data_IF_106206890918
#
_entry.id   IF_106206890918
#
_cell.length_a   1.000
_cell.length_b   1.000
_cell.length_c   1.000
_cell.angle_alpha   90.00
_cell.angle_beta   90.00
_cell.angle_gamma   90.00
#
_symmetry.space_group_name_H-M   'P 1'
#
loop_
_entity.id
_entity.type
_entity.pdbx_description
1 polymer ?
#
# COMPACT_ATOMS: atom_id res chain seq x y z
N UNK A 1 -5.61 11.12 17.38
CA UNK A 1 -5.22 11.79 16.17
C UNK A 1 -4.48 11.13 15.76
N UNK A 2 -4.66 11.38 14.35
CA UNK A 2 -3.99 10.59 12.99
C UNK A 2 -2.55 11.10 12.38
N UNK A 3 -1.88 9.16 12.90
CA UNK A 3 -0.60 9.75 12.50
C UNK A 3 -0.11 9.05 11.05
N UNK A 4 0.51 9.86 10.22
CA UNK A 4 0.41 9.66 8.69
C UNK A 4 1.32 8.44 8.76
N UNK A 5 2.33 8.11 9.81
CA UNK A 5 3.13 7.01 9.49
C UNK A 5 3.08 5.77 9.83
N UNK A 6 1.43 5.81 11.01
CA UNK A 6 0.25 4.58 10.85
C UNK A 6 -0.37 4.13 10.12
N UNK A 7 -0.60 5.12 9.28
CA UNK A 7 -1.59 5.48 7.78
C UNK A 7 -0.19 4.09 6.72
N UNK A 8 1.06 5.35 6.64
CA UNK A 8 1.84 4.48 5.29
C UNK A 8 2.19 2.85 6.03
N UNK A 9 2.67 2.77 6.91
CA UNK A 9 2.97 1.53 7.63
C UNK A 9 2.27 0.29 7.25
N UNK A 10 0.34 0.96 7.52
CA UNK A 10 -0.68 -0.08 7.25
C UNK A 10 -0.27 -0.55 5.39
N UNK A 11 -0.71 0.50 4.82
CA UNK A 11 -0.55 0.35 3.32
C UNK A 11 0.68 -0.38 2.72
N UNK A 12 2.34 -0.56 3.52
CA UNK A 12 3.10 -0.87 3.38
C UNK A 12 3.54 -2.61 3.71
N UNK A 13 2.69 -3.26 4.96
CA UNK A 13 2.77 -3.83 5.85
C UNK A 13 1.84 -4.94 4.68
N UNK A 14 0.36 -4.49 3.92
CA UNK A 14 -0.59 -5.26 3.52
C UNK A 14 0.18 -5.69 2.08
N UNK A 15 0.71 -4.93 1.41
CA UNK A 15 1.46 -5.00 0.45
C UNK A 15 2.50 -5.78 0.53
N UNK A 16 3.77 -5.74 1.13
CA UNK A 16 4.53 -6.56 1.83
C UNK A 16 4.20 -8.40 1.89
N UNK A 17 2.65 -8.08 3.12
CA UNK A 17 2.61 -9.33 3.11
C UNK A 17 1.88 -10.62 1.62
N UNK A 18 1.02 -9.38 1.20
CA UNK A 18 -0.17 -9.95 0.18
C UNK A 18 1.09 -10.67 -1.12
N UNK A 19 1.61 -9.61 -1.36
CA UNK A 19 2.36 -9.99 -2.88
C UNK A 19 3.19 -11.30 -2.37
N UNK A 20 4.07 -11.36 -1.83
CA UNK A 20 5.16 -12.67 -1.93
C UNK A 20 4.05 -13.76 -1.15
N UNK A 21 2.90 -13.87 -0.46
CA UNK A 21 1.83 -15.22 -0.72
C UNK A 21 1.44 -15.36 -2.26
N UNK A 22 1.34 -14.34 -3.06
CA UNK A 22 0.93 -14.71 -4.24
C UNK A 22 1.84 -15.27 -4.99
N UNK A 23 3.14 -14.59 -4.96
CA UNK A 23 4.59 -15.04 -5.73
C UNK A 23 4.88 -16.04 -5.13
N UNK A 24 5.01 -16.79 -3.90
CA UNK A 24 4.90 -17.94 -3.05
C UNK A 24 4.17 -19.05 -4.14
N UNK A 25 2.80 -18.63 -3.96
CA UNK A 25 1.94 -19.51 -4.41
C UNK A 25 2.25 -20.25 -6.10
N UNK A 26 2.40 -19.18 -6.79
CA UNK A 26 2.62 -19.30 -8.31
C UNK A 26 4.14 -19.85 -8.39
N UNK A 27 5.25 -19.56 -7.33
CA UNK A 27 6.20 -20.14 -7.83
C UNK A 27 6.15 -21.53 -7.42
N UNK A 28 5.54 -21.98 -6.51
CA UNK A 28 5.23 -23.48 -6.01
C UNK A 28 4.36 -24.13 -6.97
N UNK A 29 3.48 -23.13 -7.40
CA UNK A 29 2.72 -23.90 -8.75
C UNK A 29 3.68 -24.35 -9.84
N UNK A 30 4.04 -23.32 -10.33
CA UNK A 30 5.35 -23.61 -11.34
C UNK A 30 6.40 -24.36 -11.30
N UNK A 31 7.04 -24.23 -10.23
CA UNK A 31 8.11 -24.94 -9.71
C UNK A 31 7.68 -25.50 -8.79
N UNK A 32 7.82 -27.32 -8.36
CA UNK A 32 7.72 -27.91 -7.38
C UNK A 32 8.93 -28.40 -6.35
N UNK A 33 10.12 -27.68 -6.94
CA UNK A 33 10.99 -27.91 -6.05
C UNK A 33 11.39 -26.43 -4.91
N UNK A 34 10.34 -25.68 -4.89
CA UNK A 34 10.40 -24.90 -3.86
C UNK A 34 9.88 -24.78 -2.32
N UNK A 35 10.03 -24.80 -1.05
CA UNK A 35 9.31 -24.57 -0.37
C UNK A 35 8.46 -23.68 -0.07
N UNK A 36 6.94 -23.29 -0.05
CA UNK A 36 6.14 -22.13 0.12
C UNK A 36 6.86 -21.44 1.34
N UNK A 37 6.97 -21.68 2.52
CA UNK A 37 7.15 -21.47 3.83
C UNK A 37 8.16 -20.19 3.19
N UNK A 38 9.83 -21.44 2.88
CA UNK A 38 11.00 -20.68 2.28
C UNK A 38 10.98 -19.10 1.59
N UNK A 39 10.55 -19.83 0.19
CA UNK A 39 9.82 -18.30 -0.42
C UNK A 39 9.20 -17.30 0.19
N UNK A 40 8.12 -17.59 0.82
CA UNK A 40 7.71 -16.54 2.10
C UNK A 40 8.82 -15.77 2.68
N UNK A 41 9.24 -16.33 3.54
CA UNK A 41 9.95 -15.88 4.73
C UNK A 41 11.59 -15.03 3.96
N UNK A 42 12.15 -15.69 2.98
CA UNK A 42 12.67 -15.04 2.15
C UNK A 42 12.33 -13.37 1.24
N UNK A 43 10.94 -14.02 0.63
CA UNK A 43 10.66 -12.62 0.16
C UNK A 43 10.08 -11.54 1.03
N UNK A 44 9.80 -11.57 2.10
CA UNK A 44 9.23 -10.78 3.20
C UNK A 44 10.65 -10.14 3.59
N UNK A 45 11.54 -10.67 4.18
CA UNK A 45 12.87 -10.03 4.49
C UNK A 45 13.39 -9.34 3.47
N UNK A 46 13.77 -9.74 2.47
CA UNK A 46 14.08 -8.83 1.32
C UNK A 46 13.75 -7.54 0.36
N UNK A 47 12.16 -8.01 0.71
CA UNK A 47 11.25 -7.31 0.21
C UNK A 47 11.21 -6.02 1.32
N UNK A 48 11.18 -6.17 2.39
CA UNK A 48 11.13 -5.49 3.99
C UNK A 48 12.47 -4.74 3.92
N UNK A 49 13.32 -4.75 3.27
CA UNK A 49 14.65 -4.14 3.14
C UNK A 49 14.70 -3.29 2.27
N UNK A 50 14.31 -3.78 1.01
CA UNK A 50 14.53 -2.86 -0.35
C UNK A 50 13.53 -2.14 -0.04
N UNK A 51 12.28 -2.23 0.14
CA UNK A 51 11.08 -0.91 0.36
C UNK A 51 11.03 -0.08 1.52
N UNK A 52 11.98 -0.64 2.44
CA UNK A 52 11.92 0.72 3.50
C UNK A 52 12.50 2.14 2.80
N UNK A 53 13.07 2.68 1.64
CA UNK A 53 13.47 4.01 0.81
C UNK A 53 11.98 4.41 0.52
N UNK A 54 10.92 3.20 -0.08
CA UNK A 54 9.90 3.45 -0.62
C UNK A 54 8.35 3.64 0.46
N UNK A 55 9.04 3.32 1.90
CA UNK A 55 7.87 3.68 2.76
C UNK A 55 8.29 4.92 3.64
N UNK A 56 9.21 5.63 3.98
CA UNK A 56 10.10 6.96 3.98
C UNK A 56 9.35 7.74 2.93
N UNK A 57 9.65 7.53 1.54
CA UNK A 57 8.71 8.94 0.94
C UNK A 57 7.19 7.99 0.26
N UNK A 58 6.28 7.38 0.82
CA UNK A 58 5.54 7.32 0.70
C UNK A 58 4.92 7.94 2.37
N UNK A 59 5.74 7.65 3.53
CA UNK A 59 5.09 8.68 4.53
C UNK A 59 5.03 10.07 4.12
N UNK A 60 6.17 10.66 4.09
CA UNK A 60 6.34 11.76 3.39
C UNK A 60 5.12 12.41 2.04
N UNK A 61 5.22 11.64 1.50
CA UNK A 61 4.05 11.89 0.20
C UNK A 61 2.67 12.31 0.87
N UNK A 62 2.55 11.41 1.77
CA UNK A 62 1.05 11.06 3.01
C UNK A 62 1.41 12.79 3.78
N UNK A 63 2.45 13.04 3.99
CA UNK A 63 2.54 13.94 4.72
C UNK A 63 2.48 15.14 4.47
N UNK A 64 2.58 15.66 3.18
CA UNK A 64 2.80 16.92 2.38
C UNK A 64 1.00 16.34 1.32
N UNK A 65 0.07 15.22 1.27
CA UNK A 65 -0.90 15.44 0.72
C UNK A 65 -1.83 16.21 1.77
N UNK A 66 -1.67 15.70 3.15
CA UNK A 66 -2.25 15.96 4.46
C UNK A 66 -2.43 17.74 4.35
N UNK A 67 -1.42 18.48 4.20
CA UNK A 67 -1.54 19.88 4.40
C UNK A 67 -1.43 20.23 2.64
N UNK A 68 -2.37 19.54 1.71
CA UNK A 68 -3.00 20.26 0.67
C UNK A 68 -4.12 20.39 0.93
N UNK A 69 -4.80 21.37 0.83
CA UNK A 69 -6.24 22.08 1.03
C UNK A 69 -7.08 21.48 -0.41
N UNK A 70 -6.60 20.16 -0.91
CA UNK A 70 -7.70 19.45 -1.35
C UNK A 70 -8.91 19.55 -0.57
N UNK A 71 -9.80 20.06 -1.07
CA UNK A 71 -11.63 19.86 -0.47
C UNK A 71 -12.17 18.32 -0.77
N UNK A 72 -11.77 17.80 -1.71
CA UNK A 72 -12.00 16.40 -2.18
C UNK A 72 -10.89 15.58 -1.56
N UNK A 73 -11.18 14.72 -0.80
CA UNK A 73 -10.59 13.50 -0.27
C UNK A 73 -10.66 12.28 -1.96
N UNK A 74 -11.20 12.05 -2.46
CA UNK A 74 -10.54 11.49 -3.46
C UNK A 74 -9.47 11.89 -4.72
N UNK A 75 -9.36 13.16 -4.43
CA UNK A 75 -8.31 13.29 -5.30
C UNK A 75 -6.91 12.88 -4.49
N UNK A 76 -7.03 13.11 -3.34
CA UNK A 76 -5.59 12.91 -2.61
C UNK A 76 -5.41 11.40 -2.70
N UNK A 77 -6.72 10.23 -2.44
CA UNK A 77 -6.58 9.12 -2.48
C UNK A 77 -5.97 8.42 -4.06
N UNK A 78 -6.17 9.39 -4.78
CA UNK A 78 -5.76 9.05 -6.57
C UNK A 78 -4.57 9.84 -6.66
N UNK A 79 -4.15 10.68 -6.46
CA UNK A 79 -2.56 11.40 -6.29
C UNK A 79 -1.57 10.31 -5.42
N UNK A 80 -2.43 10.06 -4.36
CA UNK A 80 -1.50 8.65 -3.03
C UNK A 80 -1.11 7.55 -4.07
N UNK A 81 -2.40 6.71 -5.01
CA UNK A 81 -2.19 5.82 -5.39
C UNK A 81 -1.56 6.03 -6.98
N UNK A 82 -1.25 6.94 -7.39
CA UNK A 82 -0.28 7.60 -8.43
C UNK A 82 1.28 6.89 -7.58
N UNK A 83 1.07 7.75 -6.84
CA UNK A 83 2.47 8.04 -5.61
C UNK A 83 3.51 6.50 -5.94
N UNK A 84 2.05 5.86 -4.80
CA UNK A 84 2.22 4.33 -4.47
C UNK A 84 2.84 3.47 -6.06
N UNK A 85 2.12 3.37 -6.75
CA UNK A 85 2.16 2.68 -8.04
C UNK A 85 4.36 3.72 -8.69
N UNK A 86 4.55 4.21 -8.29
CA UNK A 86 5.63 4.96 -8.61
C UNK A 86 7.05 4.78 -7.90
N UNK A 87 6.46 4.40 -6.31
CA UNK A 87 7.49 4.22 -5.37
C UNK A 87 7.39 2.61 -4.95
N UNK A 88 6.25 1.89 -5.86
CA UNK A 88 6.77 0.65 -6.00
C UNK A 88 7.70 0.24 -7.02
N UNK A 89 8.36 1.13 -7.88
CA UNK A 89 9.50 0.72 -9.21
C UNK A 89 10.67 0.87 -8.32
N UNK A 90 10.66 1.61 -6.98
CA UNK A 90 12.40 2.13 -6.85
C UNK A 90 12.94 0.30 -5.75
N UNK A 91 12.13 -0.48 -5.26
CA UNK A 91 12.68 -1.36 -5.31
C UNK A 91 13.57 -2.42 -6.44
N UNK A 92 12.85 -2.43 -7.34
CA UNK A 92 13.45 -3.10 -8.61
C UNK A 92 14.26 -2.28 -9.10
N UNK A 93 14.49 -1.22 -8.84
CA UNK A 93 15.49 -0.08 -9.25
C UNK A 93 16.85 -0.42 -8.76
N UNK A 94 16.77 -0.76 -7.68
CA UNK A 94 17.99 -0.77 -6.40
C UNK A 94 18.59 -2.45 -6.64
N UNK A 95 17.52 -3.48 -7.43
CA UNK A 95 17.85 -5.20 -7.54
C UNK A 95 18.07 -5.31 -8.77
N UNK A 96 18.46 -4.54 -10.04
CA UNK A 96 18.14 -4.10 -11.55
C UNK A 96 19.49 -4.96 -11.74
N UNK A 97 19.61 -5.90 -12.35
CA UNK A 97 19.81 -6.70 -13.17
C UNK A 97 18.95 -6.79 -14.48
N UNK A 98 19.40 -6.85 -15.91
CA UNK A 98 18.71 -6.25 -17.22
C UNK A 98 17.00 -7.18 -17.27
N UNK A 99 16.17 -6.78 -17.08
CA UNK A 99 14.93 -6.86 -16.79
C UNK A 99 14.48 -8.59 -17.42
N UNK A 100 14.29 -8.98 -16.59
CA UNK A 100 13.22 -10.63 -17.00
C UNK A 100 11.73 -10.30 -16.96
N UNK A 101 11.71 -11.17 -17.85
CA UNK A 101 9.61 -10.97 -17.54
C UNK A 101 8.97 -10.74 -16.75
N UNK A 102 9.60 -11.49 -15.18
CA UNK A 102 8.83 -11.65 -14.31
C UNK A 102 8.62 -11.01 -13.43
N UNK A 103 9.98 -10.19 -13.32
CA UNK A 103 9.68 -9.04 -12.24
C UNK A 103 9.15 -7.62 -12.94
N UNK A 104 8.24 -7.40 -14.02
CA UNK A 104 7.07 -6.59 -14.03
C UNK A 104 6.03 -7.50 -13.28
N UNK A 105 5.56 -8.71 -13.42
CA UNK A 105 4.51 -9.14 -12.80
C UNK A 105 4.92 -8.88 -11.42
N UNK A 106 5.68 -9.06 -10.88
CA UNK A 106 6.18 -9.21 -9.68
C UNK A 106 5.55 -7.61 -9.32
N UNK A 107 6.42 -6.32 -10.30
CA UNK A 107 6.48 -5.18 -9.66
C UNK A 107 4.63 -4.40 -10.04
N UNK A 108 3.82 -5.17 -10.67
CA UNK A 108 2.32 -4.85 -11.01
C UNK A 108 1.64 -5.75 -9.69
N UNK A 109 1.88 -6.78 -9.07
CA UNK A 109 1.75 -7.54 -8.11
C UNK A 109 2.00 -6.45 -6.98
N UNK A 110 3.13 -5.74 -6.34
CA UNK A 110 3.24 -5.26 -5.70
C UNK A 110 2.56 -3.53 -5.52
N UNK A 111 2.84 -3.30 -6.75
CA UNK A 111 1.87 -1.60 -6.97
C UNK A 111 0.21 -1.53 -6.83
N UNK A 112 -0.12 -3.30 -7.41
CA UNK A 112 -2.15 -3.17 -6.86
C UNK A 112 -1.81 -3.43 -5.34
N UNK A 113 -0.97 -3.70 -4.82
CA UNK A 113 -0.94 -4.05 -3.18
C UNK A 113 -1.31 -2.76 -2.10
N UNK A 114 -0.26 -1.77 -2.98
CA UNK A 114 -0.32 -1.18 -1.95
C UNK A 114 -1.24 0.06 -2.33
N UNK A 115 -1.77 0.18 -4.04
CA UNK A 115 -3.05 0.89 -4.13
C UNK A 115 -4.05 0.37 -3.49
N UNK A 116 -4.62 -1.26 -3.36
CA UNK A 116 -5.68 -1.46 -2.63
C UNK A 116 -5.44 -1.10 -1.20
N UNK A 117 -4.29 -1.17 -0.75
CA UNK A 117 -4.15 -0.68 0.90
C UNK A 117 -4.80 1.25 0.80
N UNK A 118 -4.46 1.78 0.07
CA UNK A 118 -5.02 3.18 -0.34
C UNK A 118 -6.29 3.46 -0.09
N UNK A 119 -6.79 2.39 -0.54
CA UNK A 119 -8.44 2.23 -0.80
C UNK A 119 -9.26 1.63 0.34
N UNK A 120 -8.49 0.38 0.98
CA UNK A 120 -9.06 -0.26 1.93
C UNK A 120 -9.01 0.73 3.38
N UNK A 121 -7.49 1.59 3.13
CA UNK A 121 -7.59 2.36 4.96
C UNK A 121 -8.01 3.80 4.33
N UNK A 122 -8.83 4.06 5.75
CA UNK A 122 -9.46 5.91 5.58
C UNK A 122 -7.96 6.68 6.16
N UNK A 123 -7.71 7.75 5.29
CA UNK A 123 -6.92 8.60 4.98
C UNK A 123 -6.97 9.58 6.21
N UNK A 124 -8.38 9.79 6.57
CA UNK A 124 -8.88 10.61 7.38
C UNK A 124 -10.09 9.60 8.39
N UNK A 125 -9.55 8.86 9.63
CA UNK A 125 -10.31 8.36 10.30
C UNK A 125 -11.62 8.94 11.17
N UNK A 126 -11.50 10.15 11.41
CA UNK A 126 -12.55 11.56 12.30
C UNK A 126 -13.04 11.95 11.97
N UNK A 127 -13.89 11.96 10.29
CA UNK A 127 -14.76 12.75 9.98
C UNK A 127 -15.84 11.62 9.45
N UNK A 128 -15.56 10.17 9.77
CA UNK A 128 -16.76 9.32 9.73
C UNK A 128 -17.72 9.05 10.66
N UNK A 129 -17.37 9.73 11.50
CA UNK A 129 -18.39 9.62 13.27
C UNK A 129 -18.73 10.75 13.21
N UNK A 130 -18.99 11.79 12.16
CA UNK A 130 -19.60 13.06 12.19
C UNK A 130 -20.87 12.93 10.76
N UNK A 131 -20.81 12.54 10.21
CA UNK A 131 -22.19 12.05 9.39
C UNK A 131 -23.18 10.93 9.64
N UNK A 132 -24.18 11.10 10.12
CA UNK A 132 -25.23 10.27 10.65
C UNK A 132 -25.31 9.85 11.63
N UNK A 133 -25.70 11.29 12.31
CA UNK A 133 -27.04 11.38 13.03
C UNK A 133 -27.93 11.62 12.63
N UNK A 134 -29.01 11.70 12.19
CA UNK A 134 -30.47 11.91 11.98
C UNK A 134 -30.77 13.19 12.80
N UNK A 135 -31.03 14.30 12.05
CA UNK A 135 -31.46 15.30 12.88
C UNK A 135 -32.89 15.03 13.41
N UNK A 136 -32.70 14.67 14.37
CA UNK A 136 -33.99 14.80 15.23
C UNK A 136 -35.01 15.49 15.43
N UNK A 137 -35.90 15.84 14.70
CA UNK A 137 -36.77 17.33 14.83
C UNK A 137 -37.82 16.64 15.88
N UNK A 138 -37.18 17.28 16.92
CA UNK A 138 -38.16 17.27 18.21
C UNK A 138 -38.99 18.76 17.81
N UNK A 139 -40.21 18.23 16.65
CA UNK A 139 -41.71 18.91 17.04
C UNK A 139 -42.27 17.50 17.73
N UNK A 140 -42.55 18.65 18.81
CA UNK A 140 -43.53 18.02 20.05
C UNK A 140 -44.45 19.30 20.56
N UNK A 141 -45.70 18.79 19.75
CA UNK A 141 -46.68 20.46 20.52
C UNK A 141 -46.82 20.20 21.99
#
# INVERSE_FOLDING_TARGET
MYRPLSYALKIWVTALLACPVIVAAYMCYVNNSYSFLSVIVLLVLVGAICSLPSLLLLWLAIHLLRNWDAENYQYQKQALSIICVVLSGFPFLLLAEPAVSDEVCFLALYAAGTVAGVWIYNLHPKEDLSGDLPEINEEVD
#
